data_IF_487699209291
#
_entry.id   IF_487699209291
#
_cell.length_a   1.000
_cell.length_b   1.000
_cell.length_c   1.000
_cell.angle_alpha   90.00
_cell.angle_beta   90.00
_cell.angle_gamma   90.00
#
_symmetry.space_group_name_H-M   'P 1'
#
loop_
_entity.id
_entity.type
_entity.pdbx_description
1 polymer ?
#
# COMPACT_ATOMS: atom_id res chain seq x y z
N UNK A 1 -37.70 17.04 5.05
CA UNK A 1 -36.45 17.10 4.96
C UNK A 1 -35.52 16.30 4.19
N UNK A 2 -34.07 17.11 3.57
CA UNK A 2 -33.07 15.92 3.19
C UNK A 2 -32.36 16.09 3.93
N UNK A 3 -31.61 14.50 4.11
CA UNK A 3 -31.03 14.19 4.81
C UNK A 3 -29.79 14.99 5.01
N UNK A 4 -29.13 15.18 5.73
CA UNK A 4 -27.95 15.57 6.32
C UNK A 4 -27.06 14.80 5.56
N UNK A 5 -25.76 15.22 4.67
CA UNK A 5 -25.18 14.22 4.33
C UNK A 5 -23.88 14.21 5.61
N UNK A 6 -24.28 12.70 5.78
CA UNK A 6 -23.18 12.63 7.31
C UNK A 6 -21.74 12.52 6.90
N UNK A 7 -21.38 12.01 5.77
CA UNK A 7 -19.74 11.91 5.46
C UNK A 7 -19.40 13.64 5.10
N UNK A 8 -18.27 14.16 5.32
CA UNK A 8 -17.84 15.03 4.65
C UNK A 8 -16.84 14.49 4.13
N UNK A 9 -17.07 15.09 3.07
CA UNK A 9 -16.14 14.81 1.80
C UNK A 9 -14.62 15.39 1.97
N UNK A 10 -13.99 14.49 3.16
CA UNK A 10 -12.82 14.89 3.70
C UNK A 10 -11.51 14.86 2.31
N UNK A 11 -11.90 14.95 0.98
CA UNK A 11 -10.89 15.04 -0.09
C UNK A 11 -9.90 15.75 0.20
N UNK A 12 -9.49 16.85 0.70
CA UNK A 12 -8.35 17.54 0.75
C UNK A 12 -7.22 17.30 2.16
N UNK A 13 -7.73 16.66 3.28
CA UNK A 13 -7.06 16.01 3.82
C UNK A 13 -6.39 14.87 3.90
N UNK A 14 -7.17 14.17 2.97
CA UNK A 14 -6.87 12.90 2.20
C UNK A 14 -5.49 13.10 1.18
N UNK A 15 -5.85 13.88 0.42
CA UNK A 15 -4.71 14.77 -0.02
C UNK A 15 -3.46 14.95 0.43
N UNK A 16 -3.67 15.68 1.29
CA UNK A 16 -2.53 15.88 2.16
C UNK A 16 -1.79 14.70 2.45
N UNK A 17 -2.62 13.89 3.38
CA UNK A 17 -1.76 12.61 3.87
C UNK A 17 -1.01 11.69 2.98
N UNK A 18 -2.08 11.25 1.83
CA UNK A 18 -1.20 11.03 1.15
C UNK A 18 0.46 11.63 0.25
N UNK A 19 -0.02 12.75 0.21
CA UNK A 19 1.54 13.70 -0.23
C UNK A 19 2.80 14.36 0.45
N UNK A 20 2.03 13.84 2.62
CA UNK A 20 3.21 13.51 3.85
C UNK A 20 4.00 12.15 3.24
N UNK A 21 2.79 11.40 3.06
CA UNK A 21 2.96 9.76 3.11
C UNK A 21 4.27 9.83 2.12
N UNK A 22 4.41 10.47 0.83
CA UNK A 22 4.82 9.82 -0.08
C UNK A 22 6.29 10.86 -0.29
N UNK A 23 5.96 11.92 0.69
CA UNK A 23 7.34 12.77 0.88
C UNK A 23 8.46 12.05 1.41
N UNK A 24 7.85 11.66 2.92
CA UNK A 24 8.65 11.06 3.57
C UNK A 24 8.77 9.96 3.59
N UNK A 25 8.37 9.24 2.49
CA UNK A 25 9.00 7.72 1.72
C UNK A 25 10.26 7.98 1.06
N UNK A 26 9.87 9.16 0.07
CA UNK A 26 11.26 9.99 -0.58
C UNK A 26 12.09 10.12 0.10
N UNK A 27 12.13 10.70 1.21
CA UNK A 27 13.15 11.11 2.33
C UNK A 27 13.81 9.84 2.49
N UNK A 28 13.24 8.62 3.34
CA UNK A 28 13.74 7.43 3.71
C UNK A 28 14.32 7.21 2.88
N UNK A 29 13.83 6.16 1.98
CA UNK A 29 15.16 5.99 0.40
C UNK A 29 16.09 7.04 0.35
N UNK A 30 16.24 8.36 0.02
CA UNK A 30 17.11 9.15 -0.30
C UNK A 30 18.18 8.93 0.81
N UNK A 31 17.46 8.51 2.07
CA UNK A 31 18.47 9.01 3.63
C UNK A 31 19.37 7.01 3.60
N UNK A 32 18.39 6.42 3.17
CA UNK A 32 18.75 5.03 3.19
C UNK A 32 19.82 4.59 1.78
N UNK A 33 19.84 4.97 1.34
CA UNK A 33 20.89 4.95 -0.14
C UNK A 33 21.83 5.89 0.57
N UNK A 34 21.80 6.86 0.80
CA UNK A 34 22.97 7.69 1.48
C UNK A 34 23.97 6.85 3.34
N UNK A 35 23.14 6.15 3.58
CA UNK A 35 23.74 5.50 4.28
C UNK A 35 23.93 4.09 4.02
N UNK A 36 23.54 3.78 2.54
CA UNK A 36 24.03 2.44 1.84
C UNK A 36 23.30 1.41 2.59
N UNK A 37 22.07 1.38 3.22
CA UNK A 37 21.25 0.45 4.17
C UNK A 37 20.13 -0.35 3.25
N UNK A 38 19.97 -1.49 2.87
CA UNK A 38 19.31 -2.13 2.63
C UNK A 38 17.68 -1.55 2.04
N UNK A 39 17.00 -1.33 1.13
CA UNK A 39 15.69 -1.19 1.02
C UNK A 39 14.95 -1.69 0.41
N UNK A 40 14.02 -2.12 0.92
CA UNK A 40 12.60 -3.32 0.82
C UNK A 40 11.61 -2.22 0.08
N UNK A 41 11.23 -2.94 -1.12
CA UNK A 41 10.18 -2.58 -1.75
C UNK A 41 8.99 -3.90 -2.46
N UNK A 42 7.84 -3.43 -2.88
CA UNK A 42 7.62 -4.60 -3.94
C UNK A 42 7.23 -4.12 -5.02
N UNK A 43 7.02 -5.23 -5.85
CA UNK A 43 7.29 -4.70 -7.55
C UNK A 43 6.68 -6.60 -8.00
N UNK A 44 5.69 -6.27 -8.66
CA UNK A 44 5.24 -7.36 -9.35
C UNK A 44 4.55 -8.37 -8.82
N UNK A 45 3.99 -8.26 -7.63
CA UNK A 45 3.69 -9.15 -6.39
C UNK A 45 5.17 -10.23 -5.95
N UNK A 46 5.88 -9.29 -6.02
CA UNK A 46 7.28 -9.74 -5.71
C UNK A 46 8.36 -9.42 -4.64
N UNK A 47 8.61 -9.20 -3.73
CA UNK A 47 9.26 -8.16 -2.73
C UNK A 47 10.79 -8.42 -3.05
N UNK A 48 11.16 -7.16 -3.09
CA UNK A 48 13.03 -7.08 -3.34
C UNK A 48 13.19 -5.94 -2.52
N UNK A 49 14.94 -6.87 -2.24
CA UNK A 49 15.84 -5.68 -1.29
C UNK A 49 16.76 -5.60 -1.96
N UNK A 50 16.70 -4.04 -2.63
CA UNK A 50 18.18 -3.49 -2.98
C UNK A 50 18.85 -2.92 -1.97
N UNK A 51 20.49 -3.68 -1.79
CA UNK A 51 21.72 -3.29 -1.36
C UNK A 51 22.91 -3.19 -2.08
N UNK A 52 24.00 -2.22 -1.52
CA UNK A 52 25.00 -1.73 -1.90
C UNK A 52 25.52 -3.22 -3.20
N UNK A 53 25.52 -4.11 -2.82
CA UNK A 53 25.46 -5.56 -4.30
C UNK A 53 24.33 -5.30 -5.35
N UNK A 54 23.28 -4.72 -5.12
CA UNK A 54 22.31 -4.87 -6.07
C UNK A 54 21.02 -5.52 -5.54
N UNK A 55 19.96 -5.95 -6.67
CA UNK A 55 18.62 -6.46 -6.23
C UNK A 55 18.79 -7.70 -5.85
N UNK A 56 18.29 -8.27 -5.13
CA UNK A 56 17.35 -9.62 -4.66
C UNK A 56 16.33 -9.97 -4.52
N UNK A 57 15.63 -10.70 -4.88
CA UNK A 57 13.98 -11.00 -4.74
C UNK A 57 13.93 -11.94 -3.58
N UNK A 58 13.37 -11.12 -2.30
CA UNK A 58 13.22 -12.29 -1.10
C UNK A 58 12.16 -12.71 -0.79
N UNK A 59 11.14 -12.91 -1.83
CA UNK A 59 9.64 -13.48 -1.63
C UNK A 59 8.55 -12.79 -2.73
N UNK A 60 7.31 -13.75 -2.75
CA UNK A 60 6.36 -13.71 -3.11
C UNK A 60 5.43 -13.42 -2.65
N UNK A 61 4.29 -12.21 -2.62
CA UNK A 61 3.17 -11.41 -2.24
C UNK A 61 2.01 -12.47 -2.37
N UNK A 62 1.57 -13.65 -1.47
CA UNK A 62 0.79 -14.81 -2.08
C UNK A 62 -0.79 -13.91 -1.75
N UNK A 63 -1.53 -13.66 -2.88
CA UNK A 63 -2.30 -12.64 -3.13
C UNK A 63 -3.68 -13.94 -2.75
N UNK A 64 -4.64 -13.70 -1.38
CA UNK A 64 -5.76 -14.77 -1.23
C UNK A 64 -6.52 -14.35 -2.77
N UNK A 65 -6.98 -15.00 -3.39
CA UNK A 65 -7.91 -15.11 -4.70
C UNK A 65 -9.40 -13.98 -3.52
N UNK A 66 -9.80 -13.12 -4.16
CA UNK A 66 -10.71 -12.39 -3.74
C UNK A 66 -12.30 -13.25 -4.61
N UNK A 67 -13.52 -14.28 -3.54
CA UNK A 67 -14.00 -14.82 -4.21
C UNK A 67 -14.90 -13.74 -5.37
N UNK A 68 -14.32 -14.86 -7.08
CA UNK A 68 -15.15 -13.58 -8.22
C UNK A 68 -16.84 -13.50 -8.69
N UNK A 69 -17.63 -14.95 -7.14
CA UNK A 69 -18.70 -14.70 -7.37
C UNK A 69 -19.66 -14.24 -6.37
N UNK A 70 -19.07 -13.02 -5.93
CA UNK A 70 -20.06 -12.24 -4.69
C UNK A 70 -21.23 -11.76 -5.86
N UNK A 71 -22.35 -12.16 -5.50
CA UNK A 71 -23.42 -12.14 -5.92
C UNK A 71 -24.35 -10.56 -4.34
N UNK A 72 -24.94 -9.85 -4.44
CA UNK A 72 -25.38 -8.57 -3.37
C UNK A 72 -26.40 -9.59 -2.85
N UNK A 73 -26.55 -10.06 -1.42
CA UNK A 73 -27.21 -10.46 -0.16
C UNK A 73 -27.04 -11.45 -0.38
N UNK A 74 -25.40 -11.99 -0.55
CA UNK A 74 -24.97 -13.38 -0.40
C UNK A 74 -23.59 -13.12 1.11
N UNK A 75 -24.83 -14.18 2.18
CA UNK A 75 -23.71 -14.12 3.69
C UNK A 75 -22.64 -14.73 3.70
N UNK A 76 -21.61 -14.35 3.45
CA UNK A 76 -20.10 -15.00 3.78
C UNK A 76 -20.40 -16.12 5.09
N UNK A 77 -20.58 -16.86 5.11
CA UNK A 77 -20.51 -18.16 6.48
C UNK A 77 -18.61 -18.53 6.31
N UNK A 78 -17.92 -17.74 7.27
CA UNK A 78 -16.39 -17.85 7.56
C UNK A 78 -16.68 -19.39 8.39
N UNK A 79 -15.93 -20.57 8.21
CA UNK A 79 -15.75 -21.71 9.07
C UNK A 79 -14.85 -21.50 10.17
#
# INVERSE_FOLDING_TARGET
MKPAKLFRTDSRQTKSLISAGINSAKNAIRQSKALDLPITYIKDDAIYVEDKFGVKQQGSIIRKEQPKNIIKGMILRAK
#
